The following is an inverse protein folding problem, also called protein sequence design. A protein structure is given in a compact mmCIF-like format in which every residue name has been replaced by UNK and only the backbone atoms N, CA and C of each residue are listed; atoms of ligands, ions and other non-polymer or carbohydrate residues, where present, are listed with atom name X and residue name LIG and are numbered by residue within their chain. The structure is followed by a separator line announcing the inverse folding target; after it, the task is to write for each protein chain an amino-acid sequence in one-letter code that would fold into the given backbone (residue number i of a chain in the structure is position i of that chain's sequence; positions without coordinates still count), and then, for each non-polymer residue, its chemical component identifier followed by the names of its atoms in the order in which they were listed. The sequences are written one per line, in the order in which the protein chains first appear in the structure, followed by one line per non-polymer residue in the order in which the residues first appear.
data_IF_718593800048
#
_entry.id   IF_718593800048
#
_cell.length_a   1.000
_cell.length_b   1.000
_cell.length_c   1.000
_cell.angle_alpha   90.00
_cell.angle_beta   90.00
_cell.angle_gamma   90.00
#
_symmetry.space_group_name_H-M   'P 1'
#
loop_
_entity.id
_entity.type
_entity.pdbx_description
1 polymer ?
2 branched ?
3 non-polymer ?
4 water ?
#
# COMPACT_ATOMS: atom_id res chain seq x y z
N UNK A 1 13.21 -17.94 -8.05
CA UNK A 1 13.88 -18.52 -9.25
C UNK A 1 15.03 -19.43 -8.84
N UNK A 2 16.00 -18.85 -8.12
CA UNK A 2 17.16 -19.61 -7.67
C UNK A 2 16.85 -20.24 -6.31
N UNK A 3 17.50 -21.38 -6.03
CA UNK A 3 17.29 -22.11 -4.79
C UNK A 3 17.57 -21.31 -3.53
N UNK A 4 16.74 -21.51 -2.51
CA UNK A 4 16.92 -20.85 -1.22
C UNK A 4 17.98 -21.68 -0.51
N UNK A 5 18.82 -21.04 0.31
CA UNK A 5 19.86 -21.78 1.02
C UNK A 5 19.24 -22.48 2.23
N UNK A 6 20.02 -23.33 2.89
CA UNK A 6 19.57 -24.03 4.09
C UNK A 6 19.14 -22.97 5.09
N UNK A 7 17.98 -23.17 5.70
CA UNK A 7 17.47 -22.23 6.70
C UNK A 7 16.89 -23.00 7.88
N UNK A 8 17.11 -22.48 9.08
CA UNK A 8 16.58 -23.13 10.28
C UNK A 8 15.52 -22.24 10.91
N UNK A 9 14.31 -22.75 11.01
CA UNK A 9 13.20 -22.00 11.60
C UNK A 9 12.11 -22.94 12.08
N UNK A 10 11.15 -22.44 12.87
CA UNK A 10 10.05 -23.26 13.38
C UNK A 10 9.22 -23.90 12.28
N UNK A 11 8.93 -25.18 12.43
CA UNK A 11 8.13 -25.91 11.47
C UNK A 11 6.70 -25.40 11.47
N UNK A 12 6.15 -25.07 10.29
CA UNK A 12 4.77 -24.59 10.30
C UNK A 12 3.86 -25.73 10.78
N UNK A 13 2.85 -25.40 11.57
CA UNK A 13 1.94 -26.42 12.09
C UNK A 13 0.62 -26.44 11.32
N UNK A 14 0.41 -27.49 10.53
CA UNK A 14 -0.80 -27.63 9.73
C UNK A 14 -2.09 -27.58 10.56
N UNK A 15 -2.07 -28.19 11.73
CA UNK A 15 -3.25 -28.22 12.59
C UNK A 15 -3.25 -27.12 13.65
N UNK A 16 -2.46 -26.07 13.40
CA UNK A 16 -2.38 -24.93 14.30
C UNK A 16 -2.37 -23.61 13.52
N UNK A 17 -3.54 -22.97 13.39
CA UNK A 17 -3.65 -21.70 12.67
C UNK A 17 -2.74 -20.64 13.28
N UNK A 18 -2.15 -19.80 12.45
CA UNK A 18 -1.29 -18.73 12.96
C UNK A 18 -2.14 -17.75 13.75
N UNK A 19 -3.24 -17.34 13.14
CA UNK A 19 -4.17 -16.40 13.76
C UNK A 19 -5.55 -17.03 13.72
N UNK A 20 -6.28 -16.97 14.82
CA UNK A 20 -7.61 -17.53 14.90
C UNK A 20 -8.62 -16.41 15.12
N UNK A 21 -8.10 -15.20 15.32
CA UNK A 21 -8.93 -14.04 15.56
C UNK A 21 -9.28 -13.24 14.30
N UNK A 22 -8.52 -13.45 13.23
CA UNK A 22 -8.75 -12.73 11.98
C UNK A 22 -8.67 -13.62 10.74
N UNK A 23 -9.24 -13.11 9.65
CA UNK A 23 -9.22 -13.80 8.36
C UNK A 23 -7.85 -13.56 7.76
N UNK A 24 -7.13 -14.61 7.39
CA UNK A 24 -5.79 -14.44 6.84
C UNK A 24 -5.67 -14.70 5.34
N UNK A 25 -6.79 -15.05 4.70
CA UNK A 25 -6.79 -15.29 3.26
C UNK A 25 -8.17 -14.90 2.71
N UNK A 26 -8.20 -14.28 1.54
CA UNK A 26 -9.47 -13.86 0.95
C UNK A 26 -10.14 -15.03 0.23
N UNK A 27 -11.43 -14.87 -0.16
CA UNK A 27 -12.16 -15.91 -0.87
C UNK A 27 -11.56 -16.23 -2.25
N UNK A 28 -10.68 -15.36 -2.74
CA UNK A 28 -10.03 -15.64 -4.03
C UNK A 28 -8.58 -16.05 -3.77
N UNK A 29 -8.36 -16.55 -2.55
CA UNK A 29 -7.07 -17.06 -2.11
C UNK A 29 -5.89 -16.09 -2.09
N UNK A 30 -6.15 -14.82 -1.81
CA UNK A 30 -5.07 -13.85 -1.70
C UNK A 30 -4.80 -13.72 -0.21
N UNK A 31 -3.52 -13.75 0.19
CA UNK A 31 -3.23 -13.63 1.62
C UNK A 31 -3.60 -12.25 2.17
N UNK A 32 -4.01 -12.22 3.44
CA UNK A 32 -4.32 -10.96 4.10
C UNK A 32 -3.18 -10.87 5.11
N UNK A 33 -2.28 -9.92 4.90
CA UNK A 33 -1.10 -9.77 5.74
C UNK A 33 -1.26 -9.20 7.15
N UNK A 34 -1.06 -10.08 8.14
CA UNK A 34 -1.14 -9.74 9.56
C UNK A 34 0.15 -10.24 10.22
N UNK A 35 0.56 -9.59 11.30
CA UNK A 35 1.75 -10.02 12.02
C UNK A 35 1.46 -11.45 12.50
N UNK A 36 2.43 -12.34 12.33
CA UNK A 36 2.24 -13.72 12.74
C UNK A 36 1.92 -14.67 11.59
N UNK A 37 1.62 -14.12 10.41
CA UNK A 37 1.31 -14.98 9.26
C UNK A 37 2.52 -15.25 8.39
N UNK A 38 3.59 -14.46 8.56
CA UNK A 38 4.77 -14.62 7.74
C UNK A 38 6.11 -14.67 8.45
N UNK A 39 7.05 -15.39 7.84
CA UNK A 39 8.41 -15.49 8.34
C UNK A 39 9.16 -14.54 7.43
N UNK A 40 9.56 -13.39 7.95
CA UNK A 40 10.28 -12.40 7.13
C UNK A 40 11.62 -12.91 6.62
N UNK A 41 12.22 -13.87 7.32
CA UNK A 41 13.51 -14.39 6.90
C UNK A 41 13.40 -15.15 5.57
N UNK A 42 12.35 -15.96 5.43
CA UNK A 42 12.17 -16.69 4.18
C UNK A 42 11.86 -15.70 3.06
N UNK A 43 10.95 -14.76 3.32
CA UNK A 43 10.57 -13.78 2.31
C UNK A 43 11.75 -12.89 1.88
N UNK A 44 12.54 -12.39 2.83
CA UNK A 44 13.68 -11.56 2.47
C UNK A 44 14.59 -12.33 1.52
N UNK A 45 14.81 -13.61 1.82
CA UNK A 45 15.65 -14.46 0.99
C UNK A 45 15.11 -14.54 -0.44
N UNK A 46 13.81 -14.81 -0.56
CA UNK A 46 13.19 -14.92 -1.87
C UNK A 46 13.35 -13.65 -2.71
N UNK A 47 13.05 -12.49 -2.12
CA UNK A 47 13.15 -11.24 -2.88
C UNK A 47 14.59 -10.77 -3.11
N UNK A 48 15.49 -11.04 -2.17
CA UNK A 48 16.89 -10.63 -2.36
C UNK A 48 17.52 -11.41 -3.50
N UNK A 49 17.21 -12.69 -3.58
CA UNK A 49 17.76 -13.53 -4.64
C UNK A 49 17.36 -13.01 -6.01
N UNK A 50 16.27 -12.25 -6.05
CA UNK A 50 15.80 -11.67 -7.31
C UNK A 50 16.29 -10.24 -7.47
N UNK A 51 17.09 -9.78 -6.52
CA UNK A 51 17.64 -8.42 -6.53
C UNK A 51 16.50 -7.43 -6.77
N UNK A 52 15.42 -7.60 -6.01
CA UNK A 52 14.23 -6.77 -6.11
C UNK A 52 14.42 -5.31 -5.78
N UNK A 53 13.87 -4.44 -6.62
CA UNK A 53 13.95 -3.00 -6.41
C UNK A 53 12.53 -2.47 -6.21
N UNK A 54 12.31 -1.80 -5.08
CA UNK A 54 10.99 -1.25 -4.77
C UNK A 54 10.95 0.26 -4.90
N UNK A 55 10.01 0.76 -5.70
CA UNK A 55 9.86 2.18 -5.83
C UNK A 55 8.80 2.65 -4.85
N UNK A 56 9.06 3.74 -4.14
CA UNK A 56 8.09 4.30 -3.20
C UNK A 56 7.76 5.70 -3.67
N UNK A 57 6.50 5.93 -4.02
CA UNK A 57 6.08 7.24 -4.53
C UNK A 57 5.21 8.04 -3.58
N UNK A 58 5.53 9.33 -3.44
CA UNK A 58 4.77 10.23 -2.59
C UNK A 58 4.58 11.56 -3.31
N UNK A 59 3.45 12.19 -3.06
CA UNK A 59 3.16 13.48 -3.66
C UNK A 59 3.08 14.52 -2.55
N UNK A 60 4.03 15.45 -2.56
CA UNK A 60 4.06 16.50 -1.55
C UNK A 60 3.95 17.85 -2.24
N UNK A 61 2.74 18.39 -2.25
CA UNK A 61 2.47 19.69 -2.86
C UNK A 61 2.11 20.71 -1.77
N UNK A 62 2.40 21.97 -2.02
CA UNK A 62 2.12 23.03 -1.07
C UNK A 62 2.68 22.76 0.32
N UNK A 63 1.84 22.93 1.34
CA UNK A 63 2.25 22.72 2.73
C UNK A 63 2.63 21.29 3.12
N UNK A 64 2.30 20.32 2.27
CA UNK A 64 2.63 18.93 2.60
C UNK A 64 4.11 18.58 2.53
N UNK A 65 4.92 19.49 1.98
CA UNK A 65 6.35 19.24 1.88
C UNK A 65 6.95 19.15 3.27
N UNK A 66 6.24 19.72 4.25
CA UNK A 66 6.69 19.73 5.63
C UNK A 66 6.73 18.34 6.28
N UNK A 67 6.00 17.39 5.70
CA UNK A 67 5.96 16.03 6.24
C UNK A 67 7.05 15.12 5.69
N UNK A 68 7.74 15.59 4.66
CA UNK A 68 8.79 14.80 4.02
C UNK A 68 9.89 14.32 4.93
N UNK A 69 10.41 15.20 5.78
CA UNK A 69 11.51 14.82 6.66
C UNK A 69 11.19 13.61 7.51
N UNK A 70 10.10 13.68 8.27
CA UNK A 70 9.74 12.56 9.14
C UNK A 70 9.42 11.31 8.33
N UNK A 71 8.74 11.51 7.21
CA UNK A 71 8.37 10.40 6.34
C UNK A 71 9.60 9.64 5.86
N UNK A 72 10.54 10.36 5.25
CA UNK A 72 11.76 9.75 4.74
C UNK A 72 12.66 9.15 5.82
N UNK A 73 12.82 9.86 6.93
CA UNK A 73 13.67 9.37 8.01
C UNK A 73 13.11 8.07 8.59
N UNK A 74 11.80 8.00 8.78
CA UNK A 74 11.20 6.79 9.33
C UNK A 74 11.19 5.67 8.29
N UNK A 75 11.08 6.03 7.01
CA UNK A 75 11.10 5.02 5.95
C UNK A 75 12.49 4.37 5.97
N UNK A 76 13.51 5.18 6.25
CA UNK A 76 14.87 4.66 6.28
C UNK A 76 15.07 3.62 7.37
N UNK A 77 14.28 3.71 8.43
CA UNK A 77 14.42 2.76 9.52
C UNK A 77 13.51 1.54 9.43
N UNK A 78 12.39 1.67 8.72
CA UNK A 78 11.44 0.56 8.64
C UNK A 78 10.98 0.05 7.29
N UNK A 79 11.25 0.78 6.21
CA UNK A 79 10.77 0.37 4.89
C UNK A 79 11.75 -0.37 3.99
N UNK A 80 11.44 -1.65 3.73
CA UNK A 80 12.25 -2.48 2.87
C UNK A 80 13.73 -2.47 3.21
N UNK A 81 14.06 -2.38 4.50
CA UNK A 81 15.47 -2.36 4.90
C UNK A 81 16.20 -3.62 4.43
N UNK A 82 17.27 -3.44 3.69
CA UNK A 82 18.03 -4.57 3.19
C UNK A 82 17.86 -4.76 1.69
N UNK A 83 16.80 -4.18 1.13
CA UNK A 83 16.54 -4.29 -0.31
C UNK A 83 16.76 -2.95 -1.01
N UNK A 84 16.79 -2.98 -2.34
CA UNK A 84 16.98 -1.75 -3.12
C UNK A 84 15.71 -0.93 -3.12
N UNK A 85 15.82 0.34 -2.73
CA UNK A 85 14.68 1.23 -2.68
C UNK A 85 14.93 2.52 -3.45
N UNK A 86 13.93 2.92 -4.23
CA UNK A 86 14.03 4.15 -4.99
C UNK A 86 12.84 5.02 -4.65
N UNK A 87 13.11 6.11 -3.94
CA UNK A 87 12.05 7.04 -3.55
C UNK A 87 11.77 8.01 -4.70
N UNK A 88 10.50 8.24 -4.97
CA UNK A 88 10.13 9.19 -6.00
C UNK A 88 9.25 10.23 -5.32
N UNK A 89 9.80 11.42 -5.16
CA UNK A 89 9.07 12.51 -4.52
C UNK A 89 8.59 13.52 -5.57
N UNK A 90 7.29 13.57 -5.79
CA UNK A 90 6.70 14.51 -6.73
C UNK A 90 6.31 15.72 -5.91
N UNK A 91 6.86 16.88 -6.25
CA UNK A 91 6.58 18.10 -5.51
C UNK A 91 6.62 19.35 -6.38
N UNK A 92 5.99 20.41 -5.88
CA UNK A 92 5.94 21.69 -6.57
C UNK A 92 7.03 22.59 -6.00
N UNK A 93 7.76 22.07 -5.01
CA UNK A 93 8.83 22.81 -4.36
C UNK A 93 10.09 21.95 -4.24
N UNK A 94 10.76 21.69 -5.38
CA UNK A 94 11.98 20.89 -5.43
C UNK A 94 13.02 21.27 -4.36
N UNK A 95 13.20 22.57 -4.17
CA UNK A 95 14.18 23.05 -3.20
C UNK A 95 13.78 22.84 -1.75
N UNK A 96 12.51 22.58 -1.49
CA UNK A 96 12.04 22.38 -0.12
C UNK A 96 12.22 20.94 0.36
N UNK A 97 12.58 20.04 -0.55
CA UNK A 97 12.78 18.64 -0.17
C UNK A 97 13.96 18.55 0.80
N UNK A 98 13.73 17.97 1.99
CA UNK A 98 14.79 17.84 2.99
C UNK A 98 15.89 16.88 2.54
N UNK A 99 17.12 17.17 2.96
CA UNK A 99 18.24 16.32 2.61
C UNK A 99 18.36 15.25 3.67
N UNK A 100 17.76 14.09 3.42
CA UNK A 100 17.79 12.98 4.37
C UNK A 100 18.88 11.98 4.01
N UNK A 101 19.60 11.53 5.03
CA UNK A 101 20.67 10.57 4.83
C UNK A 101 20.06 9.19 4.52
N UNK A 102 20.50 8.59 3.42
CA UNK A 102 19.98 7.30 3.01
C UNK A 102 20.97 6.16 3.20
N UNK A 103 20.43 4.98 3.49
CA UNK A 103 21.27 3.81 3.65
C UNK A 103 21.77 3.42 2.28
N UNK A 104 22.74 2.51 2.23
CA UNK A 104 23.29 2.08 0.96
C UNK A 104 22.23 1.33 0.13
N UNK A 105 22.31 1.46 -1.19
CA UNK A 105 21.37 0.78 -2.06
C UNK A 105 20.01 1.45 -2.15
N UNK A 106 19.93 2.66 -1.62
CA UNK A 106 18.68 3.40 -1.63
C UNK A 106 18.90 4.78 -2.23
N UNK A 107 18.00 5.21 -3.09
CA UNK A 107 18.15 6.50 -3.70
C UNK A 107 16.84 7.26 -3.78
N UNK A 108 16.94 8.57 -3.96
CA UNK A 108 15.76 9.41 -4.03
C UNK A 108 15.82 10.34 -5.21
N UNK A 109 14.71 10.42 -5.94
CA UNK A 109 14.62 11.30 -7.09
C UNK A 109 13.52 12.31 -6.83
N UNK A 110 13.81 13.58 -7.12
CA UNK A 110 12.82 14.63 -6.95
C UNK A 110 12.25 14.94 -8.33
N UNK A 111 10.94 14.85 -8.47
CA UNK A 111 10.29 15.15 -9.75
C UNK A 111 9.37 16.33 -9.55
N UNK A 112 9.66 17.44 -10.24
CA UNK A 112 8.85 18.64 -10.13
C UNK A 112 7.59 18.52 -10.96
N UNK A 113 6.48 19.05 -10.44
CA UNK A 113 5.21 19.03 -11.15
C UNK A 113 4.61 20.42 -11.13
N UNK A 134 8.10 10.25 -17.40
CA UNK A 134 7.10 9.35 -18.04
C UNK A 134 7.00 8.01 -17.31
N UNK A 135 5.88 7.33 -17.48
CA UNK A 135 5.65 6.04 -16.84
C UNK A 135 6.65 4.98 -17.29
N UNK A 136 7.20 5.17 -18.49
CA UNK A 136 8.18 4.25 -19.05
C UNK A 136 9.39 4.14 -18.12
N UNK A 137 9.69 5.23 -17.43
CA UNK A 137 10.80 5.31 -16.50
C UNK A 137 10.68 4.24 -15.41
N UNK A 138 9.51 4.16 -14.79
CA UNK A 138 9.26 3.19 -13.73
C UNK A 138 9.54 1.75 -14.15
N UNK A 139 9.09 1.39 -15.34
CA UNK A 139 9.28 0.04 -15.88
C UNK A 139 10.72 -0.42 -15.93
N UNK A 140 11.64 0.52 -16.12
CA UNK A 140 13.05 0.13 -16.20
C UNK A 140 13.84 0.35 -14.93
N UNK A 141 13.27 1.08 -13.97
CA UNK A 141 14.00 1.35 -12.74
C UNK A 141 13.60 0.53 -11.52
N UNK A 142 12.35 0.08 -11.46
CA UNK A 142 11.90 -0.71 -10.31
C UNK A 142 11.06 -1.91 -10.71
N UNK A 143 10.93 -2.85 -9.78
CA UNK A 143 10.12 -4.04 -10.00
C UNK A 143 8.72 -3.87 -9.43
N UNK A 144 8.63 -3.11 -8.35
CA UNK A 144 7.34 -2.85 -7.70
C UNK A 144 7.18 -1.38 -7.35
N UNK A 145 5.93 -0.93 -7.34
CA UNK A 145 5.61 0.45 -6.98
C UNK A 145 4.71 0.42 -5.77
N UNK A 146 5.02 1.26 -4.79
CA UNK A 146 4.24 1.39 -3.57
C UNK A 146 3.88 2.87 -3.52
N UNK A 147 2.58 3.15 -3.51
CA UNK A 147 2.09 4.52 -3.50
C UNK A 147 1.40 4.83 -2.19
N UNK A 148 1.95 5.80 -1.46
CA UNK A 148 1.41 6.18 -0.17
C UNK A 148 1.26 7.69 -0.02
N UNK A 149 0.58 8.10 1.06
CA UNK A 149 0.42 9.51 1.34
C UNK A 149 1.63 9.95 2.16
N UNK A 150 2.05 11.21 1.98
CA UNK A 150 3.22 11.74 2.68
C UNK A 150 3.05 12.13 4.14
N UNK A 151 1.83 12.50 4.55
CA UNK A 151 1.62 12.88 5.93
C UNK A 151 1.45 11.66 6.83
N UNK A 152 2.49 10.83 6.85
CA UNK A 152 2.51 9.60 7.63
C UNK A 152 3.92 9.39 8.15
N UNK A 153 4.11 8.35 8.96
CA UNK A 153 5.43 8.00 9.46
C UNK A 153 5.45 6.51 9.68
N UNK A 154 6.61 5.89 9.46
CA UNK A 154 6.73 4.46 9.68
C UNK A 154 7.11 4.29 11.14
N UNK A 155 6.41 3.38 11.81
CA UNK A 155 6.67 3.13 13.22
C UNK A 155 7.16 1.70 13.46
N UNK A 156 7.01 0.86 12.45
CA UNK A 156 7.46 -0.53 12.57
C UNK A 156 7.74 -1.10 11.18
N UNK A 157 8.11 -2.36 11.15
CA UNK A 157 8.44 -3.06 9.92
C UNK A 157 7.37 -3.05 8.84
N UNK A 158 7.79 -2.69 7.63
CA UNK A 158 6.97 -2.71 6.43
C UNK A 158 7.97 -3.22 5.39
N UNK A 159 7.88 -4.51 5.08
CA UNK A 159 8.83 -5.08 4.16
C UNK A 159 8.26 -5.83 2.97
N UNK A 160 9.06 -6.73 2.42
CA UNK A 160 8.67 -7.50 1.24
C UNK A 160 7.44 -8.38 1.41
N UNK A 161 6.97 -8.56 2.64
CA UNK A 161 5.76 -9.35 2.83
C UNK A 161 4.58 -8.73 2.05
N UNK A 162 4.67 -7.45 1.72
CA UNK A 162 3.58 -6.78 0.99
C UNK A 162 3.66 -6.89 -0.52
N UNK A 163 4.83 -7.26 -1.04
CA UNK A 163 5.04 -7.34 -2.49
C UNK A 163 4.29 -8.47 -3.19
N UNK A 164 3.60 -8.10 -4.27
CA UNK A 164 2.77 -9.04 -5.02
C UNK A 164 2.36 -8.27 -6.28
N UNK A 165 1.74 -8.93 -7.26
CA UNK A 165 1.36 -8.16 -8.44
C UNK A 165 0.43 -6.97 -8.18
N UNK A 166 -0.53 -7.13 -7.27
CA UNK A 166 -1.46 -6.06 -6.95
C UNK A 166 -1.98 -6.15 -5.52
N UNK A 167 -1.83 -5.07 -4.75
CA UNK A 167 -2.32 -5.08 -3.38
C UNK A 167 -3.03 -3.81 -2.97
N UNK A 168 -3.97 -3.97 -2.05
CA UNK A 168 -4.74 -2.87 -1.50
C UNK A 168 -4.63 -3.00 0.00
N UNK A 169 -4.97 -1.94 0.71
CA UNK A 169 -4.91 -1.94 2.18
C UNK A 169 -6.26 -1.66 2.81
N UNK A 170 -6.63 -2.45 3.81
CA UNK A 170 -7.92 -2.28 4.48
C UNK A 170 -7.98 -0.96 5.24
N UNK A 171 -9.02 -0.18 4.95
CA UNK A 171 -9.21 1.11 5.62
C UNK A 171 -9.44 0.83 7.10
N UNK A 172 -8.71 1.53 7.98
CA UNK A 172 -8.86 1.31 9.43
C UNK A 172 -10.24 1.54 10.02
N UNK A 173 -11.07 2.31 9.34
CA UNK A 173 -12.42 2.59 9.84
C UNK A 173 -13.48 1.57 9.44
N UNK A 174 -13.20 0.72 8.47
CA UNK A 174 -14.22 -0.24 8.01
C UNK A 174 -13.85 -1.71 7.99
N UNK A 175 -12.66 -2.07 8.47
CA UNK A 175 -12.25 -3.47 8.44
C UNK A 175 -13.18 -4.43 9.16
N UNK A 176 -13.99 -3.91 10.08
CA UNK A 176 -14.91 -4.78 10.81
C UNK A 176 -16.36 -4.43 10.52
N UNK A 177 -16.58 -3.61 9.50
CA UNK A 177 -17.92 -3.18 9.14
C UNK A 177 -18.56 -4.05 8.05
N UNK A 178 -19.87 -3.99 7.94
CA UNK A 178 -20.59 -4.74 6.91
C UNK A 178 -20.52 -3.87 5.66
N UNK A 179 -20.58 -4.49 4.48
CA UNK A 179 -20.48 -3.75 3.23
C UNK A 179 -21.43 -2.57 3.09
N UNK A 180 -22.63 -2.69 3.64
CA UNK A 180 -23.62 -1.61 3.56
C UNK A 180 -23.09 -0.31 4.14
N UNK A 181 -22.17 -0.41 5.11
CA UNK A 181 -21.59 0.75 5.75
C UNK A 181 -20.40 1.33 4.99
N UNK A 182 -19.80 0.53 4.11
CA UNK A 182 -18.66 1.00 3.32
C UNK A 182 -19.07 2.28 2.60
N UNK A 183 -18.18 3.27 2.60
CA UNK A 183 -18.50 4.53 1.93
C UNK A 183 -18.17 4.54 0.43
N UNK A 184 -18.60 3.49 -0.26
CA UNK A 184 -18.39 3.38 -1.71
C UNK A 184 -19.24 4.46 -2.37
N UNK A 185 -18.99 4.73 -3.65
CA UNK A 185 -19.81 5.70 -4.37
C UNK A 185 -21.09 4.93 -4.65
N UNK A 186 -22.24 5.48 -4.23
CA UNK A 186 -23.52 4.80 -4.40
C UNK A 186 -24.40 5.27 -5.56
N UNK A 187 -23.97 6.33 -6.25
CA UNK A 187 -24.76 6.84 -7.38
C UNK A 187 -24.44 6.10 -8.67
N UNK A 188 -25.45 5.44 -9.26
CA UNK A 188 -25.32 4.68 -10.51
C UNK A 188 -24.76 5.52 -11.65
N UNK A 189 -24.86 6.83 -11.52
CA UNK A 189 -24.37 7.73 -12.55
C UNK A 189 -22.84 7.82 -12.57
N UNK A 190 -22.21 7.39 -11.47
CA UNK A 190 -20.76 7.42 -11.37
C UNK A 190 -20.11 6.12 -11.81
N UNK A 191 -18.96 6.21 -12.46
CA UNK A 191 -18.25 5.04 -12.92
C UNK A 191 -17.69 4.25 -11.73
N UNK A 192 -17.67 4.88 -10.55
CA UNK A 192 -17.15 4.24 -9.34
C UNK A 192 -18.29 3.60 -8.56
N UNK A 193 -19.48 3.61 -9.15
CA UNK A 193 -20.67 3.04 -8.52
C UNK A 193 -20.53 1.58 -8.11
N UNK A 194 -20.99 1.28 -6.89
CA UNK A 194 -20.98 -0.07 -6.35
C UNK A 194 -22.23 -0.20 -5.49
N UNK A 195 -23.18 -1.04 -5.91
CA UNK A 195 -24.41 -1.21 -5.13
C UNK A 195 -24.19 -1.79 -3.72
N UNK A 196 -25.22 -1.69 -2.88
CA UNK A 196 -25.15 -2.14 -1.50
C UNK A 196 -24.93 -3.64 -1.30
N UNK A 197 -25.23 -4.45 -2.31
CA UNK A 197 -25.04 -5.89 -2.18
C UNK A 197 -23.73 -6.40 -2.76
N UNK A 198 -22.82 -5.47 -3.07
CA UNK A 198 -21.51 -5.83 -3.62
C UNK A 198 -20.39 -5.26 -2.77
N UNK A 199 -19.20 -5.83 -2.92
CA UNK A 199 -18.07 -5.33 -2.16
C UNK A 199 -17.44 -6.37 -1.26
N UNK A 200 -16.12 -6.45 -1.31
CA UNK A 200 -15.39 -7.39 -0.46
C UNK A 200 -14.90 -6.64 0.77
N UNK A 201 -14.16 -5.56 0.52
CA UNK A 201 -13.60 -4.73 1.58
C UNK A 201 -13.61 -3.28 1.15
N UNK A 202 -13.32 -2.39 2.09
CA UNK A 202 -13.20 -0.99 1.74
C UNK A 202 -11.71 -0.68 1.85
N UNK A 203 -11.06 -0.45 0.72
CA UNK A 203 -9.63 -0.17 0.71
C UNK A 203 -9.38 1.33 0.80
N UNK A 204 -8.33 1.72 1.51
CA UNK A 204 -8.00 3.12 1.64
C UNK A 204 -6.98 3.48 0.57
N UNK A 205 -7.15 4.66 -0.04
CA UNK A 205 -6.25 5.08 -1.09
C UNK A 205 -4.88 5.56 -0.66
N UNK A 206 -4.61 5.56 0.64
CA UNK A 206 -3.32 6.03 1.14
C UNK A 206 -2.22 4.97 1.11
N UNK A 207 -2.54 3.75 0.72
CA UNK A 207 -1.55 2.67 0.72
C UNK A 207 -1.90 1.58 -0.28
N UNK A 208 -1.30 1.60 -1.47
CA UNK A 208 -1.54 0.55 -2.47
C UNK A 208 -0.30 0.38 -3.33
N UNK A 209 -0.30 -0.63 -4.18
CA UNK A 209 0.85 -0.87 -5.04
C UNK A 209 0.83 -2.22 -5.72
N UNK A 210 1.99 -2.66 -6.19
CA UNK A 210 2.09 -3.94 -6.87
C UNK A 210 3.18 -3.84 -7.92
N UNK A 211 3.15 -4.69 -8.93
CA UNK A 211 4.15 -4.63 -9.99
C UNK A 211 3.95 -3.30 -10.74
N UNK A 212 4.99 -2.83 -11.41
CA UNK A 212 4.86 -1.58 -12.14
C UNK A 212 3.71 -1.69 -13.14
N UNK A 213 3.66 -2.80 -13.86
CA UNK A 213 2.62 -3.02 -14.85
C UNK A 213 1.20 -2.94 -14.27
N UNK A 214 0.96 -3.64 -13.16
CA UNK A 214 -0.37 -3.62 -12.56
C UNK A 214 -0.75 -2.25 -12.01
N UNK A 215 0.21 -1.55 -11.41
CA UNK A 215 -0.06 -0.23 -10.86
C UNK A 215 -0.39 0.76 -11.97
N UNK A 216 0.32 0.68 -13.10
CA UNK A 216 0.05 1.62 -14.19
C UNK A 216 -1.33 1.34 -14.78
N UNK A 217 -1.72 0.07 -14.82
CA UNK A 217 -3.04 -0.32 -15.33
C UNK A 217 -4.13 0.24 -14.42
N UNK A 218 -3.90 0.17 -13.11
CA UNK A 218 -4.87 0.68 -12.14
C UNK A 218 -5.02 2.19 -12.30
N UNK A 219 -3.90 2.90 -12.27
CA UNK A 219 -3.92 4.34 -12.39
C UNK A 219 -4.53 4.80 -13.72
N UNK A 220 -4.20 4.09 -14.80
CA UNK A 220 -4.75 4.44 -16.11
C UNK A 220 -6.27 4.21 -16.12
N UNK A 221 -6.71 3.14 -15.46
CA UNK A 221 -8.14 2.83 -15.41
C UNK A 221 -8.87 3.88 -14.57
N UNK A 222 -8.24 4.29 -13.48
CA UNK A 222 -8.84 5.28 -12.59
C UNK A 222 -8.92 6.64 -13.26
N UNK A 223 -7.84 7.05 -13.92
CA UNK A 223 -7.82 8.35 -14.60
C UNK A 223 -8.90 8.43 -15.67
N UNK A 224 -9.09 7.34 -16.41
CA UNK A 224 -10.11 7.33 -17.46
C UNK A 224 -11.52 7.37 -16.87
N UNK A 225 -11.73 6.63 -15.80
CA UNK A 225 -13.04 6.60 -15.15
C UNK A 225 -13.38 7.97 -14.57
N UNK A 226 -12.37 8.68 -14.07
CA UNK A 226 -12.56 10.00 -13.49
C UNK A 226 -12.90 11.02 -14.59
N UNK A 227 -12.29 10.86 -15.76
CA UNK A 227 -12.56 11.77 -16.87
C UNK A 227 -14.01 11.62 -17.31
N UNK A 228 -14.46 10.37 -17.40
CA UNK A 228 -15.83 10.07 -17.79
C UNK A 228 -16.80 10.69 -16.80
N UNK A 229 -16.47 10.59 -15.51
CA UNK A 229 -17.31 11.16 -14.47
C UNK A 229 -17.34 12.68 -14.60
N UNK A 230 -16.18 13.28 -14.81
CA UNK A 230 -16.09 14.73 -14.96
C UNK A 230 -17.00 15.20 -16.09
N UNK A 231 -16.94 14.49 -17.22
CA UNK A 231 -17.76 14.82 -18.39
C UNK A 231 -19.23 14.77 -18.02
N UNK A 232 -19.62 13.78 -17.20
CA UNK A 232 -21.00 13.65 -16.78
C UNK A 232 -21.30 14.54 -15.59
N UNK A 233 -20.44 15.52 -15.36
CA UNK A 233 -20.62 16.45 -14.26
C UNK A 233 -20.81 15.81 -12.90
N UNK A 234 -20.08 14.74 -12.62
CA UNK A 234 -20.19 14.07 -11.33
C UNK A 234 -18.81 13.79 -10.75
N UNK A 235 -18.72 13.86 -9.42
CA UNK A 235 -17.47 13.62 -8.70
C UNK A 235 -17.73 12.60 -7.59
N UNK A 236 -17.01 11.48 -7.64
CA UNK A 236 -17.18 10.41 -6.65
C UNK A 236 -17.02 10.92 -5.22
N UNK A 237 -17.90 10.44 -4.34
CA UNK A 237 -17.91 10.84 -2.93
C UNK A 237 -16.53 10.93 -2.28
N UNK A 238 -15.65 9.97 -2.55
CA UNK A 238 -14.32 10.00 -1.97
C UNK A 238 -13.24 10.01 -3.05
N UNK A 239 -13.59 10.67 -4.16
CA UNK A 239 -12.70 10.85 -5.30
C UNK A 239 -11.88 9.62 -5.70
N UNK A 240 -10.56 9.80 -5.81
CA UNK A 240 -9.65 8.73 -6.20
C UNK A 240 -9.90 7.40 -5.49
N UNK A 241 -10.14 7.48 -4.18
CA UNK A 241 -10.38 6.30 -3.38
C UNK A 241 -11.62 5.54 -3.81
N UNK A 242 -12.64 6.26 -4.25
CA UNK A 242 -13.87 5.60 -4.71
C UNK A 242 -13.58 4.76 -5.94
N UNK A 243 -12.79 5.29 -6.86
CA UNK A 243 -12.45 4.55 -8.07
C UNK A 243 -11.50 3.39 -7.78
N UNK A 244 -10.60 3.59 -6.82
CA UNK A 244 -9.66 2.54 -6.44
C UNK A 244 -10.47 1.33 -5.97
N UNK A 245 -11.49 1.60 -5.15
CA UNK A 245 -12.33 0.53 -4.64
C UNK A 245 -13.12 -0.17 -5.74
N UNK A 246 -13.53 0.59 -6.75
CA UNK A 246 -14.27 -0.02 -7.87
C UNK A 246 -13.32 -0.92 -8.65
N UNK A 247 -12.11 -0.43 -8.90
CA UNK A 247 -11.11 -1.20 -9.63
C UNK A 247 -10.76 -2.50 -8.91
N UNK A 248 -10.50 -2.41 -7.60
CA UNK A 248 -10.13 -3.59 -6.82
C UNK A 248 -11.28 -4.57 -6.60
N UNK A 249 -12.51 -4.11 -6.82
CA UNK A 249 -13.66 -5.00 -6.71
C UNK A 249 -13.69 -5.86 -7.98
N UNK A 250 -13.40 -5.24 -9.12
CA UNK A 250 -13.39 -5.94 -10.40
C UNK A 250 -12.08 -6.65 -10.75
N UNK A 251 -10.99 -6.22 -10.12
CA UNK A 251 -9.66 -6.83 -10.33
C UNK A 251 -9.14 -7.13 -8.92
N UNK A 252 -9.45 -8.31 -8.41
CA UNK A 252 -9.05 -8.69 -7.06
C UNK A 252 -7.55 -8.58 -6.79
N UNK A 253 -7.17 -7.89 -5.71
CA UNK A 253 -5.75 -7.76 -5.40
C UNK A 253 -5.18 -9.13 -5.03
N UNK A 254 -3.91 -9.37 -5.35
CA UNK A 254 -3.27 -10.65 -5.04
C UNK A 254 -2.82 -10.75 -3.57
N UNK A 255 -2.89 -9.62 -2.87
CA UNK A 255 -2.60 -9.56 -1.44
C UNK A 255 -3.41 -8.39 -0.89
N UNK A 256 -3.84 -8.49 0.35
CA UNK A 256 -4.56 -7.41 1.01
C UNK A 256 -3.82 -7.15 2.32
N UNK A 257 -3.48 -5.88 2.57
CA UNK A 257 -2.77 -5.55 3.81
C UNK A 257 -3.74 -5.21 4.94
N UNK A 258 -3.48 -5.72 6.14
CA UNK A 258 -4.33 -5.47 7.29
C UNK A 258 -4.14 -4.02 7.75
N UNK A 259 -4.98 -3.56 8.70
CA UNK A 259 -4.89 -2.19 9.21
C UNK A 259 -3.57 -1.88 9.91
N UNK A 260 -2.74 -2.89 10.09
CA UNK A 260 -1.43 -2.69 10.73
C UNK A 260 -0.67 -1.72 9.86
N UNK A 261 -0.95 -1.76 8.56
CA UNK A 261 -0.25 -0.94 7.57
C UNK A 261 -0.82 0.45 7.30
N UNK A 262 -1.92 0.79 7.96
CA UNK A 262 -2.53 2.09 7.77
C UNK A 262 -3.41 2.34 8.99
N UNK A 263 -2.85 3.02 9.99
CA UNK A 263 -3.56 3.27 11.23
C UNK A 263 -3.36 4.69 11.77
N UNK A 264 -4.15 5.05 12.78
CA UNK A 264 -4.05 6.35 13.43
C UNK A 264 -4.32 6.06 14.91
N UNK A 265 -3.25 6.02 15.71
CA UNK A 265 -3.36 5.70 17.12
C UNK A 265 -4.14 6.73 17.94
N UNK A 266 -4.13 7.99 17.51
CA UNK A 266 -4.85 9.02 18.23
C UNK A 266 -6.35 8.87 18.07
N UNK A 267 -6.79 8.55 16.85
CA UNK A 267 -8.21 8.39 16.59
C UNK A 267 -8.76 6.99 16.88
N UNK A 268 -7.90 5.98 16.80
CA UNK A 268 -8.37 4.60 16.99
C UNK A 268 -7.68 3.79 18.07
N UNK A 269 -6.66 4.38 18.71
CA UNK A 269 -5.96 3.69 19.77
C UNK A 269 -5.08 2.55 19.27
N UNK A 270 -4.99 1.49 20.06
CA UNK A 270 -4.18 0.33 19.70
C UNK A 270 -4.93 -0.94 20.14
N UNK A 271 -5.88 -1.40 19.31
CA UNK A 271 -6.68 -2.60 19.57
C UNK A 271 -5.83 -3.86 19.69
N UNK A 272 -6.34 -4.84 20.41
CA UNK A 272 -5.64 -6.11 20.61
C UNK A 272 -5.40 -6.84 19.28
N UNK A 273 -6.30 -6.64 18.33
CA UNK A 273 -6.18 -7.29 17.03
C UNK A 273 -4.96 -6.81 16.24
N UNK A 274 -4.38 -5.69 16.64
CA UNK A 274 -3.19 -5.16 15.97
C UNK A 274 -1.97 -5.39 16.85
N UNK A 275 -1.14 -6.35 16.45
CA UNK A 275 0.07 -6.67 17.21
C UNK A 275 1.18 -5.66 16.93
N UNK A 276 1.03 -4.95 15.82
CA UNK A 276 2.00 -3.94 15.44
C UNK A 276 1.32 -2.81 14.67
N UNK A 277 1.82 -1.59 14.87
CA UNK A 277 1.32 -0.40 14.16
C UNK A 277 2.55 -0.01 13.34
N UNK A 278 2.51 -0.34 12.05
CA UNK A 278 3.65 -0.11 11.15
C UNK A 278 3.71 1.22 10.41
N UNK A 279 2.56 1.73 9.97
CA UNK A 279 2.52 2.96 9.17
C UNK A 279 1.33 3.78 9.68
N UNK A 280 1.61 4.96 10.24
CA UNK A 280 0.56 5.78 10.82
C UNK A 280 0.46 7.23 10.39
N UNK A 281 -0.69 7.83 10.69
CA UNK A 281 -0.95 9.22 10.36
C UNK A 281 -0.18 10.10 11.34
N UNK A 282 0.20 11.29 10.89
CA UNK A 282 0.93 12.22 11.75
C UNK A 282 -0.05 13.20 12.39
N UNK A 283 -0.05 13.26 13.73
CA UNK A 283 -0.96 14.17 14.44
C UNK A 283 -0.93 15.58 13.86
X LIG B 1 -11.67 9.18 6.07
X LIG B 1 -11.08 8.67 7.26
X LIG B 1 -10.55 9.67 5.14
X LIG B 1 -9.96 10.87 5.67
X LIG B 1 -11.08 9.95 3.73
X LIG B 1 -11.80 8.72 3.23
X LIG B 1 -10.90 7.61 3.26
X LIG B 1 -12.95 8.44 4.17
X LIG B 1 -12.43 8.12 5.48
X LIG B 1 -13.79 7.27 3.71
X LIG B 1 -14.88 7.04 4.61
X LIG B 1 -9.97 10.28 2.85
X LIG B 1 -11.80 9.02 8.48
X LIG B 1 -10.63 8.91 9.48
X LIG B 1 -10.05 7.44 9.72
X LIG B 1 -8.47 7.37 10.10
X LIG B 1 -7.36 7.63 9.00
X LIG B 1 -6.07 6.84 9.20
X LIG B 2 -8.83 10.70 6.47
X LIG B 2 -7.57 10.92 5.64
X LIG B 2 -7.55 12.35 5.09
X LIG B 2 -7.64 13.33 6.26
X LIG B 2 -8.88 13.03 7.10
X LIG B 2 -8.94 13.90 8.35
X LIG B 2 -7.53 9.99 4.56
X LIG B 2 -6.35 12.56 4.36
X LIG B 2 -6.48 13.24 7.05
X LIG B 2 -8.87 11.65 7.55
X LIG C 1 -7.12 8.67 -10.78
X LIG D 1 -7.15 5.20 -8.36
X LIG E 1 2.34 5.27 -7.63
X LIG F 1 1.70 8.18 -4.85
#
# INVERSE_FOLDING_TARGET
MVSLPRMVYPQPKVLTPCRKDVLVVTPWLAPIVWEGTFNIDILNEQFRLQNTTIGLTVFAIKKYVAFLKLFLETAEKHFMVGHRVHYYVFTDQPAAVPRVTLGTGRQLSVLEVGAYKRWQDVSMRRMEMISDFCERRFLSEVDYLVCVDVDMEFRDHVGVEILTPLFGTLHPSFYGSSREAFTYERRPQSQAYIPKDEGDFYYMGAFFGGSVQEVQRLTRACHQAMMVDQANGIEAVWHDESHLNKYLLRHKPTKVLSPEYLWDQQLLGWPAVLRKLRFTAVP
AIG C1 O1 C2 O2 C3 C4 O4 C5 O5 C6 O6 N3 C1' C2' C3' C4' C5' C6'
FUC C1 C2 C3 C4 C5 C6 O2 O3 O4 O5
HG HG
HG HG
HG HG
HG HG
#
